data_IF_348717223664
#
_entry.id   IF_348717223664
#
_cell.length_a   1.000
_cell.length_b   1.000
_cell.length_c   1.000
_cell.angle_alpha   90.00
_cell.angle_beta   90.00
_cell.angle_gamma   90.00
#
_symmetry.space_group_name_H-M   'P 1'
#
loop_
_entity.id
_entity.type
_entity.pdbx_description
1 polymer ?
#
# COMPACT_ATOMS: atom_id res chain seq x y z
N UNK A 1 2.05 -3.14 11.36
CA UNK A 1 2.60 -4.02 10.89
C UNK A 1 1.73 -5.22 10.42
N UNK A 2 2.05 -5.70 9.01
CA UNK A 2 1.20 -7.06 8.25
C UNK A 2 1.95 -8.03 9.36
N UNK A 3 0.79 -9.18 9.61
CA UNK A 3 1.80 -10.04 9.63
C UNK A 3 0.80 -11.35 8.73
N UNK A 4 0.49 -12.90 9.16
CA UNK A 4 -0.23 -13.51 8.63
C UNK A 4 -2.08 -13.26 7.97
N UNK A 5 -2.27 -12.27 8.34
CA UNK A 5 -3.53 -11.98 8.52
C UNK A 5 -3.23 -11.19 6.57
N UNK A 6 -2.22 -10.81 5.82
CA UNK A 6 -2.33 -9.79 5.11
C UNK A 6 -2.34 -8.55 4.38
N UNK A 7 -1.78 -7.78 3.54
CA UNK A 7 -1.89 -6.54 3.42
C UNK A 7 -3.61 -5.54 3.90
N UNK A 8 -4.59 -5.95 3.82
CA UNK A 8 -5.74 -5.50 3.20
C UNK A 8 -6.77 -5.58 4.57
N UNK A 9 -6.25 -6.56 5.42
CA UNK A 9 -6.50 -6.60 7.31
C UNK A 9 -5.40 -6.19 7.85
N UNK A 10 -4.48 -5.94 7.40
CA UNK A 10 -3.56 -5.03 7.97
C UNK A 10 -4.05 -3.31 7.93
N UNK A 11 -4.39 -3.05 6.77
CA UNK A 11 -4.91 -1.72 6.49
C UNK A 11 -5.98 -1.67 7.27
N UNK A 12 -7.10 -2.17 7.42
CA UNK A 12 -8.18 -2.20 8.08
C UNK A 12 -8.27 -2.07 9.66
N UNK A 13 -6.98 -3.22 10.19
CA UNK A 13 -6.67 -2.98 11.54
C UNK A 13 -5.98 -1.90 12.20
N UNK A 14 -5.28 -0.99 11.45
CA UNK A 14 -4.11 -0.20 11.08
C UNK A 14 -5.13 1.19 11.62
N UNK A 15 -5.81 1.13 10.06
CA UNK A 15 -7.09 1.90 10.01
C UNK A 15 -8.00 2.74 10.89
N UNK A 16 -8.15 1.39 11.51
CA UNK A 16 -9.40 1.65 12.50
C UNK A 16 -8.89 2.12 13.80
N UNK A 17 -7.37 2.17 14.10
CA UNK A 17 -6.76 2.60 15.35
C UNK A 17 -6.54 4.41 15.22
N UNK A 18 -6.09 4.31 13.89
CA UNK A 18 -6.29 5.86 13.08
C UNK A 18 -7.08 6.82 13.51
N UNK A 19 -8.35 5.64 13.13
CA UNK A 19 -9.99 6.41 12.78
C UNK A 19 -10.16 7.15 11.26
N UNK A 20 -8.77 8.48 10.71
CA UNK A 20 -8.69 8.68 9.30
C UNK A 20 -7.23 9.18 9.84
N UNK A 21 -6.68 9.43 8.47
CA UNK A 21 -5.88 10.12 7.92
C UNK A 21 -4.45 8.53 7.99
N UNK A 22 -4.47 7.74 7.98
CA UNK A 22 -3.38 6.50 8.53
C UNK A 22 -2.52 7.07 7.01
N UNK A 23 -1.19 6.48 7.28
CA UNK A 23 -0.45 6.33 6.20
C UNK A 23 0.16 4.87 6.35
N UNK A 24 -0.03 4.69 4.61
CA UNK A 24 0.05 2.82 4.75
C UNK A 24 1.58 2.50 4.12
N UNK A 25 2.22 1.79 4.31
CA UNK A 25 3.72 1.94 4.06
C UNK A 25 3.76 0.55 3.63
N UNK A 26 4.52 0.15 2.47
CA UNK A 26 4.88 -1.39 1.84
C UNK A 26 6.04 -1.05 1.37
N UNK A 27 7.10 -1.63 2.05
CA UNK A 27 8.67 -2.20 1.58
C UNK A 27 8.96 -3.82 1.59
N UNK A 28 9.98 -3.71 0.79
CA UNK A 28 10.26 -5.25 1.07
C UNK A 28 10.59 -5.43 2.45
N UNK A 29 11.12 -6.59 2.90
CA UNK A 29 12.38 -6.96 4.11
C UNK A 29 13.71 -7.03 3.26
N UNK A 30 14.42 -6.53 4.42
CA UNK A 30 16.12 -6.69 3.66
C UNK A 30 16.54 -8.08 2.99
N UNK A 31 16.37 -8.95 3.65
CA UNK A 31 16.88 -10.39 2.64
C UNK A 31 15.66 -10.85 2.16
N UNK A 32 14.34 -9.86 1.62
CA UNK A 32 13.27 -10.80 0.58
C UNK A 32 14.03 -11.06 -0.56
N UNK A 33 13.89 -12.43 -0.72
CA UNK A 33 14.38 -12.84 -2.74
C UNK A 33 12.79 -12.43 -3.47
N UNK A 34 12.82 -11.50 -4.24
CA UNK A 34 12.20 -10.95 -5.14
C UNK A 34 11.31 -11.72 -6.25
N UNK A 35 12.38 -12.96 -6.38
CA UNK A 35 12.07 -14.10 -6.97
C UNK A 35 11.31 -14.80 -7.19
N UNK A 36 10.90 -14.74 -5.58
CA UNK A 36 9.58 -15.85 -5.39
C UNK A 36 8.36 -14.85 -4.53
N UNK A 37 8.32 -13.98 -4.16
CA UNK A 37 7.59 -13.04 -3.35
C UNK A 37 8.35 -11.25 -3.43
N UNK A 38 7.27 -10.41 -4.94
CA UNK A 38 7.79 -8.95 -4.86
C UNK A 38 6.44 -8.72 -4.20
N UNK A 39 6.81 -7.67 -3.50
CA UNK A 39 5.71 -6.79 -2.82
C UNK A 39 4.62 -6.41 -3.59
N UNK A 40 3.29 -6.45 -3.69
CA UNK A 40 2.52 -5.84 -4.61
C UNK A 40 1.13 -4.84 -4.34
N UNK A 41 0.71 -3.95 -5.15
CA UNK A 41 0.01 -3.22 -4.54
C UNK A 41 -1.34 -2.86 -6.00
N UNK A 42 -2.06 -2.45 -5.60
CA UNK A 42 -3.40 -2.22 -7.29
C UNK A 42 -4.45 -2.10 -6.81
N UNK A 43 -5.62 -1.71 -7.58
CA UNK A 43 -6.69 -1.11 -6.79
C UNK A 43 -7.44 -1.83 -5.64
N UNK A 44 -7.38 -2.69 -5.66
CA UNK A 44 -7.87 -3.72 -4.28
C UNK A 44 -7.41 -2.62 -2.72
N UNK A 45 -5.65 -2.89 -3.09
CA UNK A 45 -5.09 -2.19 -2.07
C UNK A 45 -5.69 -0.60 -1.30
N UNK A 46 -5.83 0.32 -2.74
CA UNK A 46 -6.50 2.00 -2.88
C UNK A 46 -7.59 1.73 -2.19
N UNK A 47 -8.58 0.89 -2.63
CA UNK A 47 -10.26 0.74 -2.12
C UNK A 47 -10.23 0.04 -0.44
N UNK A 48 -9.25 -0.81 0.29
CA UNK A 48 -9.12 -0.90 1.42
C UNK A 48 -8.65 0.39 2.61
N UNK A 49 -7.79 1.23 1.15
CA UNK A 49 -7.36 2.56 2.27
C UNK A 49 -8.44 3.45 2.12
N UNK A 50 -9.20 3.18 1.21
CA UNK A 50 -10.24 4.18 1.08
C UNK A 50 -11.41 3.62 2.43
N UNK A 51 -11.69 2.84 2.77
CA UNK A 51 -12.66 2.26 3.41
C UNK A 51 -12.33 2.71 4.81
N UNK A 52 -10.71 2.86 5.36
CA UNK A 52 -10.31 3.45 6.42
C UNK A 52 -9.88 5.11 6.39
N UNK A 53 -10.07 5.79 5.74
CA UNK A 53 -9.50 6.93 5.29
C UNK A 53 -8.73 7.40 5.48
N UNK A 54 -7.91 6.73 4.52
CA UNK A 54 -6.56 6.58 4.48
C UNK A 54 -6.09 7.91 3.61
N UNK A 55 -4.96 8.60 3.94
CA UNK A 55 -3.79 9.57 3.07
C UNK A 55 -2.94 9.32 2.33
N UNK A 56 -2.41 8.36 2.80
CA UNK A 56 -1.23 8.23 1.30
C UNK A 56 -0.70 6.53 1.55
N UNK A 57 -0.07 6.27 0.06
CA UNK A 57 0.55 4.86 0.61
C UNK A 57 1.97 5.09 -0.63
N UNK A 58 3.03 4.75 0.44
CA UNK A 58 3.93 4.84 0.44
C UNK A 58 4.32 3.32 -0.35
N UNK A 59 5.43 3.18 -0.92
CA UNK A 59 6.28 2.18 -1.69
C UNK A 59 7.61 2.09 -2.11
N UNK A 60 8.28 1.03 -2.15
CA UNK A 60 9.45 1.19 -2.48
C UNK A 60 10.04 1.20 -3.63
N UNK A 61 10.63 2.20 -4.25
CA UNK A 61 10.61 2.36 -5.68
C UNK A 61 11.19 1.42 -6.65
N UNK A 62 11.47 0.50 -7.56
CA UNK A 62 11.83 -0.84 -8.40
C UNK A 62 11.39 -2.16 -7.63
N UNK A 63 11.15 -1.90 -6.12
CA UNK A 63 11.07 -3.33 -5.55
C UNK A 63 9.36 -3.45 -5.09
N UNK A 64 8.06 -2.53 -5.82
CA UNK A 64 6.94 -3.18 -5.54
C UNK A 64 6.33 -3.33 -7.23
N UNK A 65 5.73 -3.86 -7.42
CA UNK A 65 4.87 -4.26 -8.48
C UNK A 65 3.03 -3.45 -8.37
N UNK A 66 3.00 -2.91 -9.03
CA UNK A 66 2.40 -1.85 -9.45
C UNK A 66 0.84 -2.84 -10.53
N UNK A 67 -0.27 -3.09 -9.76
CA UNK A 67 -1.31 -3.86 -10.66
C UNK A 67 -1.76 -2.86 -11.40
N UNK A 68 -2.33 -2.89 -12.71
CA UNK A 68 -3.40 -2.24 -13.19
C UNK A 68 -2.81 -0.64 -13.16
N UNK A 69 -1.68 -0.32 -13.49
CA UNK A 69 -1.36 1.25 -12.87
C UNK A 69 -2.09 2.39 -13.00
N UNK A 70 -2.32 2.35 -14.26
CA UNK A 70 -3.09 3.37 -14.48
C UNK A 70 -4.88 3.52 -13.89
N UNK A 71 -4.94 2.76 -13.63
CA UNK A 71 -6.37 2.31 -12.65
C UNK A 71 -6.17 2.37 -11.19
N UNK A 72 -5.30 1.86 -10.26
CA UNK A 72 -4.75 1.96 -9.25
C UNK A 72 -4.64 3.62 -9.15
N UNK A 73 -3.65 4.34 -9.89
CA UNK A 73 -3.40 5.94 -10.06
C UNK A 73 -4.82 6.64 -9.86
N UNK A 74 -5.84 6.64 -11.00
CA UNK A 74 -7.16 6.96 -11.15
C UNK A 74 -7.95 6.99 -9.94
N UNK A 75 -8.33 5.70 -9.02
CA UNK A 75 -8.88 5.12 -7.99
C UNK A 75 -8.33 6.23 -6.97
N UNK A 76 -7.13 6.60 -6.61
CA UNK A 76 -6.00 7.01 -5.66
C UNK A 76 -6.17 8.47 -5.74
N UNK A 77 -6.59 8.61 -6.96
CA UNK A 77 -6.58 10.41 -7.25
C UNK A 77 -8.51 10.54 -6.55
N UNK A 78 -9.53 9.86 -6.92
CA UNK A 78 -10.49 9.94 -6.62
C UNK A 78 -10.72 9.71 -5.13
N UNK A 79 -10.12 9.00 -4.89
CA UNK A 79 -10.25 8.92 -3.29
C UNK A 79 -9.58 9.81 -2.31
N UNK A 80 -8.64 10.87 -2.87
CA UNK A 80 -7.74 11.78 -2.37
C UNK A 80 -6.35 11.31 -1.74
N UNK A 81 -6.26 9.88 -2.28
CA UNK A 81 -4.94 9.44 -1.55
C UNK A 81 -3.60 9.82 -2.44
N UNK A 82 -2.67 9.79 -1.89
CA UNK A 82 -1.31 10.42 -2.42
C UNK A 82 -0.74 9.19 -2.13
N UNK A 83 0.23 8.85 -3.66
CA UNK A 83 1.15 7.61 -3.65
C UNK A 83 2.28 8.03 -4.24
N UNK A 84 3.33 7.77 -3.24
CA UNK A 84 4.38 8.06 -3.57
C UNK A 84 5.70 6.74 -3.21
N UNK A 85 6.60 6.69 -4.60
CA UNK A 85 7.39 5.98 -4.80
C UNK A 85 8.95 6.25 -4.28
N UNK A 86 9.69 5.89 -3.45
CA UNK A 86 10.72 6.16 -3.13
C UNK A 86 11.68 5.17 -2.41
N UNK A 87 13.00 5.68 -3.03
CA UNK A 87 13.98 5.00 -2.70
C UNK A 87 14.58 4.68 -1.34
N UNK A 88 14.97 4.07 -0.38
CA UNK A 88 15.56 3.95 0.73
C UNK A 88 16.72 3.26 0.83
N UNK A 89 17.15 3.21 1.57
CA UNK A 89 19.11 3.28 2.00
C UNK A 89 18.99 1.42 2.09
#
# INVERSE_FOLDING_TARGET
>A
VEAVEGTDETIRRGGKLAKEGAVVIKISKPQQDLRFDVPAVGVETINTMQEVKASALAIEAGKTLMFDREKMLDAADKAGISVVSLRWP
#
